data_IF_364395865530
#
_entry.id   IF_364395865530
#
_cell.length_a   1.000
_cell.length_b   1.000
_cell.length_c   1.000
_cell.angle_alpha   90.00
_cell.angle_beta   90.00
_cell.angle_gamma   90.00
#
_symmetry.space_group_name_H-M   'P 1'
#
loop_
_entity.id
_entity.type
_entity.pdbx_description
1 polymer ?
#
# COMPACT_ATOMS: atom_id res chain seq x y z
N UNK A 1 -5.87 -9.85 -56.01
CA UNK A 1 -5.51 -11.10 -55.04
C UNK A 1 -5.63 -11.62 -53.88
N UNK A 2 -3.91 -11.03 -53.40
CA UNK A 2 -3.88 -11.06 -52.16
C UNK A 2 -4.25 -10.68 -50.65
N UNK A 3 -4.15 -9.34 -51.25
CA UNK A 3 -4.97 -8.27 -49.79
C UNK A 3 -6.65 -8.51 -49.50
N UNK A 4 -7.32 -9.25 -50.56
CA UNK A 4 -8.81 -10.08 -49.87
C UNK A 4 -8.54 -11.14 -48.83
N UNK A 5 -7.25 -12.33 -49.66
CA UNK A 5 -7.42 -12.85 -48.20
C UNK A 5 -6.49 -12.69 -46.86
N UNK A 6 -5.71 -11.49 -47.18
CA UNK A 6 -5.44 -11.49 -45.62
C UNK A 6 -6.43 -10.45 -44.78
N UNK A 7 -7.81 -9.98 -45.53
CA UNK A 7 -8.56 -9.17 -44.98
C UNK A 7 -9.79 -10.58 -44.16
N UNK A 8 -9.93 -11.19 -45.21
CA UNK A 8 -10.47 -12.78 -44.23
C UNK A 8 -10.00 -13.46 -43.44
N UNK A 9 -8.26 -13.44 -43.27
CA UNK A 9 -7.92 -13.68 -42.31
C UNK A 9 -7.92 -12.91 -41.05
N UNK A 10 -7.55 -11.71 -41.05
CA UNK A 10 -7.89 -10.91 -40.11
C UNK A 10 -9.31 -10.82 -38.97
N UNK A 11 -10.58 -11.15 -40.27
CA UNK A 11 -11.81 -11.36 -39.80
C UNK A 11 -11.89 -12.34 -39.12
N UNK A 12 -11.55 -13.19 -39.53
CA UNK A 12 -11.41 -14.93 -38.85
C UNK A 12 -10.88 -14.66 -37.62
N UNK A 13 -9.82 -14.10 -37.60
CA UNK A 13 -9.01 -14.22 -35.94
C UNK A 13 -9.23 -13.08 -34.99
N UNK A 14 -10.44 -11.83 -35.45
CA UNK A 14 -11.36 -11.00 -34.90
C UNK A 14 -11.99 -11.88 -34.11
N UNK A 15 -12.95 -12.35 -35.16
CA UNK A 15 -14.25 -13.54 -34.73
C UNK A 15 -13.88 -14.40 -33.76
N UNK A 16 -12.73 -15.25 -33.76
CA UNK A 16 -12.42 -15.85 -32.81
C UNK A 16 -11.69 -15.27 -31.61
N UNK A 17 -11.27 -14.52 -31.12
CA UNK A 17 -10.67 -13.54 -29.97
C UNK A 17 -11.96 -13.24 -29.56
N UNK A 18 -13.28 -12.81 -30.54
CA UNK A 18 -14.46 -12.33 -29.42
C UNK A 18 -15.25 -13.64 -28.52
N UNK A 19 -15.41 -14.68 -29.81
CA UNK A 19 -15.45 -16.04 -29.33
C UNK A 19 -14.94 -16.84 -27.83
N UNK A 20 -13.32 -16.35 -28.16
CA UNK A 20 -12.62 -16.75 -26.68
C UNK A 20 -12.86 -15.59 -25.75
N UNK A 21 -13.12 -14.27 -25.56
CA UNK A 21 -13.22 -13.39 -24.71
C UNK A 21 -14.82 -13.87 -24.04
N UNK A 22 -16.20 -13.67 -24.94
CA UNK A 22 -17.29 -14.18 -24.40
C UNK A 22 -17.26 -15.59 -23.56
N UNK A 23 -16.19 -16.51 -23.78
CA UNK A 23 -15.88 -17.98 -23.58
C UNK A 23 -15.19 -17.45 -21.47
N UNK A 24 -14.56 -16.73 -21.92
CA UNK A 24 -13.23 -15.95 -20.73
C UNK A 24 -13.86 -15.19 -19.81
N UNK A 25 -15.43 -14.32 -20.34
CA UNK A 25 -16.23 -13.91 -19.27
C UNK A 25 -16.72 -14.66 -18.81
N UNK A 26 -17.34 -15.94 -19.47
CA UNK A 26 -18.59 -17.06 -19.33
C UNK A 26 -17.78 -17.45 -18.02
N UNK A 27 -16.31 -17.80 -18.08
CA UNK A 27 -15.84 -18.63 -16.47
C UNK A 27 -15.82 -17.95 -15.28
N UNK A 28 -15.73 -16.58 -15.65
CA UNK A 28 -15.47 -15.28 -14.51
C UNK A 28 -16.83 -15.53 -13.69
N UNK A 29 -18.20 -15.45 -14.81
CA UNK A 29 -19.48 -14.83 -13.92
C UNK A 29 -19.08 -16.17 -13.29
N UNK A 30 -18.86 -17.20 -13.53
CA UNK A 30 -19.31 -18.94 -13.12
C UNK A 30 -18.82 -18.72 -12.09
N UNK A 31 -17.17 -18.44 -11.78
CA UNK A 31 -16.38 -18.56 -10.50
C UNK A 31 -16.73 -17.60 -9.82
N UNK A 32 -17.66 -16.29 -10.31
CA UNK A 32 -17.99 -15.30 -9.47
C UNK A 32 -19.71 -15.74 -8.51
N UNK A 33 -20.43 -16.59 -9.51
CA UNK A 33 -21.50 -17.07 -8.70
C UNK A 33 -21.26 -18.36 -8.09
N UNK A 34 -20.21 -19.09 -8.06
CA UNK A 34 -19.51 -20.38 -7.10
C UNK A 34 -19.36 -19.26 -5.56
N UNK A 35 -18.28 -18.20 -6.05
CA UNK A 35 -17.93 -17.91 -4.72
C UNK A 35 -18.92 -17.07 -3.72
N UNK A 36 -20.23 -16.58 -4.64
CA UNK A 36 -21.16 -16.37 -3.66
C UNK A 36 -22.02 -17.51 -3.53
N UNK A 37 -22.22 -18.69 -3.52
CA UNK A 37 -22.76 -19.82 -2.75
C UNK A 37 -21.84 -20.13 -1.95
N UNK A 38 -20.69 -20.43 -2.13
CA UNK A 38 -19.58 -20.49 -0.67
C UNK A 38 -19.80 -19.54 0.30
N UNK A 39 -19.93 -17.86 -0.26
CA UNK A 39 -19.95 -17.10 1.34
C UNK A 39 -21.24 -17.31 1.75
N UNK A 40 -22.66 -17.46 1.56
CA UNK A 40 -24.04 -18.08 1.83
C UNK A 40 -24.37 -19.33 2.09
N UNK A 41 -23.46 -20.35 2.16
CA UNK A 41 -23.22 -21.93 2.72
C UNK A 41 -21.98 -21.59 4.39
N UNK A 42 -21.00 -20.71 3.91
CA UNK A 42 -20.26 -19.97 5.43
C UNK A 42 -21.05 -19.60 6.58
N UNK A 43 -21.57 -18.75 5.43
CA UNK A 43 -22.84 -17.64 6.72
C UNK A 43 -23.41 -18.96 7.20
N UNK A 44 -24.34 -20.07 6.89
CA UNK A 44 -25.09 -21.15 7.01
C UNK A 44 -24.44 -21.94 8.44
N UNK A 45 -23.13 -22.02 7.96
CA UNK A 45 -21.91 -22.99 9.09
C UNK A 45 -21.85 -21.99 10.39
N UNK A 46 -21.76 -20.66 10.20
CA UNK A 46 -21.81 -20.21 11.03
C UNK A 46 -22.75 -20.27 12.23
N UNK A 47 -23.54 -20.06 11.79
CA UNK A 47 -25.18 -19.95 12.92
C UNK A 47 -25.45 -21.19 13.53
N UNK A 48 -24.75 -22.36 12.98
CA UNK A 48 -24.74 -23.99 13.70
C UNK A 48 -23.54 -24.20 14.73
N UNK A 49 -22.59 -23.53 14.65
CA UNK A 49 -21.27 -23.47 15.14
C UNK A 49 -20.72 -22.86 16.41
N UNK A 50 -21.98 -22.02 17.21
CA UNK A 50 -22.35 -21.49 18.16
C UNK A 50 -22.19 -21.88 19.75
N UNK A 51 -21.63 -23.75 19.53
CA UNK A 51 -22.44 -24.38 20.93
C UNK A 51 -21.41 -25.46 20.63
N UNK A 52 -19.78 -24.67 21.15
CA UNK A 52 -18.94 -25.78 21.62
C UNK A 52 -18.08 -25.12 22.22
N UNK A 53 -18.22 -24.70 23.48
CA UNK A 53 -16.78 -24.33 24.53
C UNK A 53 -15.99 -25.78 24.46
N UNK A 54 -14.80 -25.77 24.32
CA UNK A 54 -13.58 -26.21 25.04
C UNK A 54 -12.66 -25.40 25.39
N UNK A 55 -11.91 -26.23 26.84
CA UNK A 55 -10.67 -25.62 27.31
C UNK A 55 -9.42 -25.32 26.70
N UNK A 56 -8.71 -24.67 26.94
CA UNK A 56 -7.36 -24.73 27.48
C UNK A 56 -6.61 -23.32 28.37
N UNK A 57 -5.65 -24.14 29.09
CA UNK A 57 -4.81 -23.68 30.10
C UNK A 57 -4.17 -22.27 30.09
N UNK A 58 -4.22 -21.11 30.66
CA UNK A 58 -3.51 -20.11 31.23
C UNK A 58 -1.97 -20.56 31.78
N UNK A 59 -1.29 -19.88 31.29
CA UNK A 59 0.44 -19.66 31.89
C UNK A 59 0.13 -19.30 33.30
N UNK A 60 0.91 -19.64 34.85
CA UNK A 60 0.80 -19.25 35.72
C UNK A 60 0.90 -17.95 36.00
N UNK A 61 0.53 -16.00 36.51
CA UNK A 61 0.69 -15.50 36.93
C UNK A 61 1.65 -15.29 38.41
N UNK A 62 2.57 -14.98 38.88
CA UNK A 62 3.24 -14.70 39.83
C UNK A 62 2.02 -14.05 40.95
N UNK A 63 2.47 -14.60 42.20
CA UNK A 63 1.47 -14.73 43.68
C UNK A 63 1.01 -13.61 44.31
N UNK A 64 1.49 -12.25 43.78
CA UNK A 64 0.79 -11.38 44.30
C UNK A 64 -0.76 -10.32 43.18
N UNK A 65 -1.12 -11.41 42.21
CA UNK A 65 -2.05 -10.98 41.58
C UNK A 65 -3.10 -11.04 41.83
N UNK A 66 -4.21 -10.25 41.96
CA UNK A 66 -5.81 -10.10 42.59
C UNK A 66 -6.50 -10.13 41.42
N UNK A 67 -6.96 -11.46 40.19
CA UNK A 67 -7.76 -11.16 39.30
C UNK A 67 -9.06 -11.40 39.47
N UNK A 68 -10.05 -9.95 38.77
CA UNK A 68 -11.58 -10.28 38.12
C UNK A 68 -11.71 -9.64 36.88
N UNK A 69 -12.51 -10.40 36.70
CA UNK A 69 -13.30 -10.31 35.34
C UNK A 69 -14.44 -9.39 35.17
N UNK A 70 -14.93 -8.24 34.99
CA UNK A 70 -15.67 -7.09 34.78
C UNK A 70 -16.16 -6.81 33.46
N UNK A 71 -18.03 -6.98 33.27
CA UNK A 71 -18.13 -6.65 31.89
C UNK A 71 -19.15 -5.37 32.43
N UNK A 72 -18.60 -3.95 31.89
CA UNK A 72 -19.38 -2.75 32.73
C UNK A 72 -20.81 -1.95 31.86
N UNK A 73 -21.75 -1.97 33.07
CA UNK A 73 -22.90 -0.78 32.37
C UNK A 73 -22.61 0.44 33.03
N UNK A 74 -22.89 0.88 31.62
CA UNK A 74 -22.98 2.37 31.83
C UNK A 74 -23.21 3.65 33.23
N UNK A 75 -22.24 3.97 34.31
CA UNK A 75 -23.11 4.85 34.92
C UNK A 75 -22.11 6.44 35.36
N UNK A 76 -22.63 7.13 35.37
CA UNK A 76 -22.13 8.55 35.78
C UNK A 76 -20.94 9.41 35.71
N UNK A 77 -21.19 10.46 35.05
CA UNK A 77 -20.45 11.34 34.84
C UNK A 77 -20.36 12.16 35.97
N UNK A 78 -19.09 12.29 36.84
CA UNK A 78 -19.15 13.01 37.84
C UNK A 78 -17.79 14.82 37.70
N UNK A 79 -18.82 15.36 37.22
CA UNK A 79 -18.49 16.70 36.83
C UNK A 79 -17.65 17.07 37.97
N UNK A 80 -16.32 17.55 38.42
CA UNK A 80 -15.87 18.04 39.38
C UNK A 80 -14.24 19.09 38.84
N UNK A 81 -14.90 20.12 38.85
CA UNK A 81 -13.68 21.26 37.71
C UNK A 81 -12.57 21.80 38.71
N UNK A 82 -12.13 20.95 40.03
CA UNK A 82 -11.31 21.59 40.47
C UNK A 82 -10.59 20.04 41.00
N UNK A 83 -10.41 19.49 40.52
CA UNK A 83 -9.61 18.07 40.64
C UNK A 83 -8.46 17.96 39.73
N UNK A 84 -6.81 17.67 40.41
CA UNK A 84 -6.02 17.30 39.79
C UNK A 84 -5.90 16.30 38.62
N UNK A 85 -5.43 16.39 37.42
CA UNK A 85 -5.64 15.65 36.50
C UNK A 85 -5.08 14.49 37.10
N UNK A 86 -5.73 13.24 36.73
CA UNK A 86 -5.32 12.03 36.52
C UNK A 86 -4.56 11.37 35.76
N UNK A 87 -3.17 11.33 35.97
CA UNK A 87 -2.14 10.43 34.88
C UNK A 87 -2.54 8.73 34.93
N UNK A 88 -2.70 8.75 33.56
CA UNK A 88 -2.98 7.30 33.55
C UNK A 88 -1.91 6.93 32.43
N UNK A 89 -1.03 5.46 32.89
CA UNK A 89 0.05 4.76 32.35
C UNK A 89 -0.76 4.05 31.34
N UNK A 90 -0.07 4.52 30.12
CA UNK A 90 -0.77 3.27 28.89
C UNK A 90 0.79 2.64 27.92
N UNK A 91 0.31 1.48 27.81
CA UNK A 91 1.56 0.77 27.12
C UNK A 91 0.59 -0.40 26.16
N UNK A 92 1.14 0.21 24.87
CA UNK A 92 0.57 -1.17 23.48
C UNK A 92 1.11 -2.08 23.16
N UNK A 93 1.18 -3.10 23.13
CA UNK A 93 1.92 -4.56 22.09
C UNK A 93 0.85 -4.79 21.39
N UNK A 94 1.47 -4.86 20.43
CA UNK A 94 1.05 -5.62 19.04
C UNK A 94 1.51 -6.91 19.03
N UNK A 95 0.57 -7.97 19.31
CA UNK A 95 0.68 -8.98 19.91
C UNK A 95 0.74 -10.14 18.78
N UNK A 96 -0.02 -9.72 17.53
CA UNK A 96 0.10 -9.63 15.84
C UNK A 96 -0.38 -9.07 14.83
N UNK A 97 0.13 -8.49 14.19
CA UNK A 97 0.28 -8.15 12.79
C UNK A 97 -0.08 -8.94 11.70
N UNK A 98 -1.30 -9.29 11.03
CA UNK A 98 -2.23 -9.85 10.01
C UNK A 98 -1.96 -9.53 8.46
N UNK A 99 -2.59 -9.64 7.72
CA UNK A 99 -3.18 -8.86 6.15
C UNK A 99 -2.63 -7.41 6.24
N UNK A 100 -2.47 -6.72 5.34
CA UNK A 100 -2.32 -5.50 5.29
C UNK A 100 -3.21 -5.51 3.97
N UNK A 101 -3.72 -4.46 4.08
CA UNK A 101 -5.13 -4.48 2.59
C UNK A 101 -4.94 -3.19 2.09
N UNK A 102 -4.05 -2.95 1.30
CA UNK A 102 -3.70 -1.03 0.86
C UNK A 102 -4.69 -0.68 0.21
N UNK A 103 -5.56 -1.53 -0.03
CA UNK A 103 -6.84 -1.02 -1.15
C UNK A 103 -7.60 -0.53 -0.40
N UNK A 104 -8.06 -1.04 0.86
CA UNK A 104 -9.19 -0.68 1.56
C UNK A 104 -8.58 0.54 2.87
N UNK A 105 -7.20 0.59 2.96
CA UNK A 105 -6.49 1.35 4.10
C UNK A 105 -7.18 0.72 5.60
N UNK A 106 -6.80 -0.65 5.36
CA UNK A 106 -6.85 -1.28 6.24
C UNK A 106 -5.75 -2.52 6.83
N UNK A 107 -5.74 -2.89 8.27
CA UNK A 107 -4.85 -4.11 8.36
C UNK A 107 -5.74 -4.72 9.64
N UNK A 108 -5.15 -5.87 9.71
CA UNK A 108 -6.12 -6.92 10.60
C UNK A 108 -4.71 -7.15 11.53
N UNK A 109 -4.81 -6.95 12.43
CA UNK A 109 -4.09 -7.08 14.30
C UNK A 109 -5.12 -7.30 15.42
N UNK A 110 -4.13 -8.41 16.42
CA UNK A 110 -4.33 -8.46 17.79
C UNK A 110 -3.14 -7.33 18.73
N UNK A 111 -3.93 -6.74 19.39
CA UNK A 111 -3.56 -5.86 19.94
C UNK A 111 -3.80 -5.46 21.96
N UNK A 112 -3.16 -5.55 22.46
CA UNK A 112 -2.76 -6.03 23.89
C UNK A 112 -2.84 -3.96 24.62
N UNK A 113 -3.64 -3.87 25.28
CA UNK A 113 -4.09 -2.49 25.47
C UNK A 113 -3.88 -2.52 27.22
N UNK A 114 -2.23 -1.86 27.83
CA UNK A 114 -2.48 -1.99 29.56
C UNK A 114 -2.85 -0.69 29.89
N UNK A 115 -3.60 -0.16 30.81
CA UNK A 115 -3.58 0.91 31.06
C UNK A 115 -3.64 0.90 33.02
N UNK A 116 -2.54 1.94 33.39
CA UNK A 116 -2.87 1.86 34.45
C UNK A 116 -2.84 3.31 35.13
N UNK A 117 -3.69 2.97 36.15
CA UNK A 117 -4.02 4.28 37.17
C UNK A 117 -3.86 4.16 38.49
N UNK A 118 -3.27 4.89 39.78
CA UNK A 118 -3.49 4.94 40.97
C UNK A 118 -4.92 5.42 41.77
N UNK A 119 -5.28 4.34 42.02
CA UNK A 119 -6.45 4.41 43.25
C UNK A 119 -5.66 4.31 44.65
N UNK A 120 -6.02 5.62 45.55
CA UNK A 120 -5.61 5.29 46.90
C UNK A 120 -6.40 4.78 47.61
N UNK A 121 -7.50 4.47 47.64
CA UNK A 121 -8.68 3.94 48.47
C UNK A 121 -8.02 2.16 48.77
N UNK A 122 -7.18 1.68 47.70
CA UNK A 122 -7.08 0.21 48.03
C UNK A 122 -5.63 0.37 48.56
N UNK A 123 -5.00 1.17 49.30
CA UNK A 123 -3.47 1.12 49.94
C UNK A 123 -3.42 0.56 51.36
N UNK A 124 -4.76 0.67 52.09
CA UNK A 124 -5.22 0.04 53.16
C UNK A 124 -5.74 -1.05 53.26
N UNK A 125 -6.82 -1.68 52.09
CA UNK A 125 -7.45 -2.75 52.45
C UNK A 125 -6.47 -3.70 50.81
N UNK A 126 -5.55 -3.95 50.80
CA UNK A 126 -4.83 -4.88 49.84
C UNK A 126 -5.43 -6.28 49.87
N UNK A 127 -6.33 -6.84 50.32
CA UNK A 127 -7.01 -8.48 50.76
C UNK A 127 -8.19 -8.72 49.61
N UNK A 128 -8.64 -8.09 49.39
CA UNK A 128 -9.93 -8.39 47.96
C UNK A 128 -10.33 -7.65 47.06
N UNK A 129 -10.42 -8.17 45.79
CA UNK A 129 -11.10 -7.23 44.28
C UNK A 129 -12.29 -7.54 44.24
N UNK A 130 -13.40 -7.30 45.39
CA UNK A 130 -14.81 -8.28 45.06
C UNK A 130 -15.17 -6.76 43.80
N UNK A 131 -15.73 -7.20 43.07
CA UNK A 131 -16.63 -6.89 41.78
C UNK A 131 -17.64 -5.99 41.77
N UNK A 132 -18.31 -5.62 43.41
CA UNK A 132 -19.06 -4.49 43.46
C UNK A 132 -17.47 -2.94 43.80
N UNK A 133 -16.71 -3.61 44.23
CA UNK A 133 -16.04 -2.20 45.00
C UNK A 133 -15.09 -2.30 43.65
N UNK A 134 -15.07 -2.88 42.41
CA UNK A 134 -14.66 -2.13 41.28
C UNK A 134 -15.75 -1.29 40.23
N UNK A 135 -16.58 -1.69 40.36
CA UNK A 135 -17.73 -1.24 39.90
C UNK A 135 -17.89 1.05 40.64
N UNK A 136 -17.49 0.87 41.76
CA UNK A 136 -17.41 1.92 41.85
C UNK A 136 -16.00 2.96 42.39
N UNK A 137 -14.84 2.18 41.01
CA UNK A 137 -13.75 3.10 41.31
C UNK A 137 -13.69 3.82 40.30
N UNK A 138 -13.08 4.81 40.22
CA UNK A 138 -13.00 5.71 38.85
C UNK A 138 -12.53 4.87 37.45
N UNK A 139 -12.88 5.13 36.77
CA UNK A 139 -12.59 4.11 34.95
C UNK A 139 -11.93 5.18 34.03
N UNK A 140 -10.57 4.65 33.39
CA UNK A 140 -10.70 6.09 32.07
C UNK A 140 -11.14 5.99 31.17
N UNK A 141 -12.75 5.28 30.82
CA UNK A 141 -13.28 4.42 29.67
C UNK A 141 -12.44 4.52 28.18
N UNK A 142 -11.54 3.56 28.42
CA UNK A 142 -10.66 3.75 27.44
C UNK A 142 -11.11 2.15 25.65
N UNK A 143 -10.95 3.15 24.82
CA UNK A 143 -11.54 3.16 23.31
C UNK A 143 -10.74 3.18 22.42
N UNK A 144 -10.65 1.51 21.28
CA UNK A 144 -9.84 2.02 20.16
C UNK A 144 -10.57 2.89 19.18
N UNK A 145 -9.75 4.00 18.65
CA UNK A 145 -10.59 5.17 18.03
C UNK A 145 -10.30 4.76 16.53
N UNK A 146 -9.18 4.34 15.62
CA UNK A 146 -9.29 3.78 14.60
C UNK A 146 -9.46 2.30 14.27
N UNK A 147 -10.38 1.68 15.57
CA UNK A 147 -11.33 0.63 15.15
C UNK A 147 -12.05 0.73 13.78
N UNK A 148 -12.10 -0.32 12.62
CA UNK A 148 -13.34 -0.41 11.97
C UNK A 148 -13.72 -1.54 12.91
N UNK A 149 -15.58 -1.53 12.15
CA UNK A 149 -16.60 -2.16 12.66
C UNK A 149 -16.05 -3.75 13.02
N UNK A 150 -16.75 -3.98 13.96
CA UNK A 150 -16.70 -5.82 14.29
C UNK A 150 -15.13 -6.01 15.10
N UNK A 151 -14.42 -5.08 16.14
CA UNK A 151 -13.68 -5.82 17.14
C UNK A 151 -14.13 -6.50 18.55
N UNK A 152 -13.29 -7.27 18.53
CA UNK A 152 -13.57 -8.23 19.69
C UNK A 152 -12.75 -7.95 20.95
N UNK A 153 -13.65 -7.60 22.08
CA UNK A 153 -13.11 -7.11 22.80
C UNK A 153 -12.72 -7.88 24.56
N UNK A 154 -11.29 -8.25 25.00
CA UNK A 154 -11.39 -8.95 26.23
C UNK A 154 -10.48 -8.61 26.81
N UNK A 155 -11.30 -8.05 28.15
CA UNK A 155 -10.84 -7.09 29.44
C UNK A 155 -10.63 -8.18 30.65
N UNK A 156 -9.51 -7.44 31.12
CA UNK A 156 -9.39 -8.27 32.37
C UNK A 156 -8.58 -7.16 33.11
N UNK A 157 -9.46 -7.43 34.65
CA UNK A 157 -8.82 -6.26 35.25
C UNK A 157 -7.89 -6.74 36.90
N UNK A 158 -7.06 -6.10 37.35
CA UNK A 158 -6.38 -6.73 38.33
C UNK A 158 -5.55 -5.59 39.04
N UNK A 159 -5.31 -5.73 40.23
CA UNK A 159 -4.34 -4.51 40.90
C UNK A 159 -3.61 -4.82 41.10
N UNK A 160 -2.39 -4.30 41.16
CA UNK A 160 -0.60 -4.38 41.37
C UNK A 160 -0.39 -3.17 42.13
N UNK A 161 0.11 -3.97 43.53
CA UNK A 161 1.25 -2.78 44.70
C UNK A 161 1.87 -2.49 44.12
N UNK A 162 2.56 -1.67 43.85
CA UNK A 162 4.21 -1.19 43.82
C UNK A 162 4.91 -1.25 44.79
N UNK A 163 6.18 -1.11 44.92
CA UNK A 163 7.16 -1.54 46.01
C UNK A 163 6.63 -0.67 47.32
N UNK A 164 6.46 0.65 47.21
CA UNK A 164 5.84 1.03 48.23
C UNK A 164 4.81 1.05 48.83
N UNK A 165 3.87 -0.10 48.39
CA UNK A 165 3.00 -0.44 48.64
C UNK A 165 1.44 0.32 48.31
N UNK A 166 1.63 0.56 47.51
CA UNK A 166 0.63 2.04 46.42
C UNK A 166 0.04 0.98 45.19
N UNK A 167 -1.57 1.18 45.52
CA UNK A 167 -2.46 0.53 45.00
C UNK A 167 -2.21 1.48 43.71
N UNK A 168 -1.96 0.17 42.40
CA UNK A 168 -2.16 0.48 41.27
C UNK A 168 -3.19 -0.29 40.30
N UNK A 169 -4.72 -0.07 39.83
CA UNK A 169 -5.60 -0.43 39.05
C UNK A 169 -4.82 -0.64 37.45
N UNK A 170 -4.86 -2.00 37.05
CA UNK A 170 -4.32 -2.34 35.75
C UNK A 170 -5.67 -3.12 35.28
N UNK A 171 -5.73 -2.09 34.29
CA UNK A 171 -6.88 -2.81 33.05
C UNK A 171 -6.21 -3.44 32.37
N UNK A 172 -6.29 -4.52 31.37
CA UNK A 172 -5.53 -5.22 30.47
C UNK A 172 -6.84 -5.51 29.36
N UNK A 173 -7.09 -4.99 28.26
CA UNK A 173 -7.90 -4.90 27.27
C UNK A 173 -7.18 -5.25 25.52
N UNK A 174 -7.48 -6.66 25.43
CA UNK A 174 -7.06 -7.64 24.52
C UNK A 174 -8.30 -6.75 23.48
N UNK A 175 -7.77 -6.48 21.92
CA UNK A 175 -8.38 -5.93 20.87
C UNK A 175 -7.82 -6.94 19.64
N UNK A 176 -8.76 -8.00 19.34
CA UNK A 176 -8.60 -8.20 17.95
C UNK A 176 -10.32 -7.70 16.93
N UNK A 177 -9.05 -7.52 15.12
CA UNK A 177 -9.96 -6.97 14.80
C UNK A 177 -9.05 -6.00 13.47
N UNK A 178 -9.88 -5.54 12.65
CA UNK A 178 -9.39 -4.40 12.05
C UNK A 178 -9.46 -2.88 12.10
N UNK A 179 -8.00 -3.05 11.85
CA UNK A 179 -7.63 -1.24 12.25
C UNK A 179 -7.55 -0.42 10.61
N UNK A 180 -8.33 0.84 10.81
CA UNK A 180 -8.16 1.58 9.85
C UNK A 180 -6.62 2.53 9.82
N UNK A 181 -5.81 2.29 8.68
CA UNK A 181 -4.64 3.29 8.73
C UNK A 181 -4.80 3.63 7.19
N UNK A 182 -4.26 4.87 7.20
CA UNK A 182 -4.25 6.05 5.58
C UNK A 182 -2.50 5.93 4.99
N UNK A 183 -3.07 4.63 4.27
CA UNK A 183 -1.53 4.39 3.13
C UNK A 183 -0.98 5.48 2.27
N UNK A 184 0.53 5.49 2.78
CA UNK A 184 0.65 6.75 1.95
C UNK A 184 1.88 5.96 1.08
N UNK A 185 1.38 6.24 -0.20
CA UNK A 185 1.71 4.72 -1.44
C UNK A 185 3.11 5.75 -2.57
N UNK A 186 3.31 7.10 -2.09
CA UNK A 186 3.88 7.86 -3.17
C UNK A 186 5.06 7.35 -3.65
N UNK A 187 5.91 7.14 -2.61
CA UNK A 187 7.17 5.84 -2.96
C UNK A 187 6.91 4.88 -3.26
N UNK A 188 5.37 4.40 -4.09
CA UNK A 188 5.31 2.63 -4.24
C UNK A 188 6.38 2.12 -5.56
N UNK A 189 6.95 0.99 -5.53
CA UNK A 189 6.47 -0.03 -4.18
C UNK A 189 7.61 0.08 -3.25
N UNK A 190 8.39 1.15 -2.94
CA UNK A 190 9.45 0.95 -2.02
C UNK A 190 8.85 2.49 -0.65
N UNK A 191 7.72 1.69 -0.42
CA UNK A 191 7.02 2.60 0.70
C UNK A 191 7.14 2.03 1.99
N UNK A 192 7.26 2.51 3.27
CA UNK A 192 6.97 2.64 4.31
C UNK A 192 6.16 3.11 4.97
N UNK A 193 5.17 1.75 5.88
CA UNK A 193 3.90 2.58 6.38
C UNK A 193 4.10 2.41 7.95
N UNK A 194 3.02 2.98 8.44
CA UNK A 194 3.32 3.17 10.28
C UNK A 194 1.70 2.66 10.43
N UNK A 195 1.85 1.51 10.79
CA UNK A 195 0.76 0.83 11.49
C UNK A 195 -0.06 1.54 12.79
N UNK A 196 -0.77 2.24 13.40
CA UNK A 196 -0.78 2.93 14.11
C UNK A 196 -2.06 2.95 15.03
N UNK A 197 -2.20 2.28 16.12
CA UNK A 197 -3.14 1.99 17.14
C UNK A 197 -3.74 3.40 17.66
N UNK A 198 -4.46 4.16 18.33
CA UNK A 198 -5.58 5.39 18.53
C UNK A 198 -6.01 5.03 19.71
N UNK A 199 -5.26 4.77 20.98
CA UNK A 199 -6.32 4.56 22.23
C UNK A 199 -7.05 6.01 22.49
N UNK A 200 -7.99 6.30 23.20
CA UNK A 200 -8.91 7.40 23.21
C UNK A 200 -10.03 6.98 24.68
N UNK A 201 -9.35 8.25 25.25
CA UNK A 201 -10.71 8.00 26.67
C UNK A 201 -12.12 8.60 25.96
N UNK A 202 -12.96 8.29 26.58
CA UNK A 202 -14.32 9.11 26.74
C UNK A 202 -14.44 10.04 27.69
N UNK A 203 -13.22 10.22 28.49
CA UNK A 203 -12.90 11.14 29.30
C UNK A 203 -12.53 12.36 28.62
N UNK A 204 -12.97 13.84 29.28
CA UNK A 204 -11.99 14.96 28.58
C UNK A 204 -10.98 15.14 28.96
N UNK A 205 -9.84 16.18 28.73
CA UNK A 205 -8.10 16.13 28.61
C UNK A 205 -8.11 16.63 29.58
N UNK A 206 -9.47 17.83 30.39
CA UNK A 206 -9.21 18.77 31.69
C UNK A 206 -9.11 17.44 33.28
N UNK A 207 -9.67 16.13 32.65
CA UNK A 207 -9.90 15.00 33.87
C UNK A 207 -8.45 14.00 33.84
N UNK A 208 -7.84 13.49 32.51
CA UNK A 208 -7.27 12.66 32.00
C UNK A 208 -6.27 12.82 31.49
N UNK A 209 -5.02 12.54 31.50
CA UNK A 209 -3.58 12.64 31.25
C UNK A 209 -3.25 11.47 30.64
N UNK A 210 -2.74 11.36 29.03
CA UNK A 210 -2.10 9.80 28.97
C UNK A 210 -0.80 10.27 29.09
N UNK A 211 -0.03 9.06 29.59
CA UNK A 211 1.64 9.02 30.16
C UNK A 211 2.12 7.54 29.45
N UNK A 212 2.89 7.54 28.60
CA UNK A 212 3.93 6.09 28.56
C UNK A 212 4.29 5.20 29.73
N UNK A 213 3.98 4.16 29.83
CA UNK A 213 4.31 3.48 31.11
C UNK A 213 5.60 3.23 31.23
N UNK A 214 6.76 3.99 31.77
CA UNK A 214 8.35 4.29 32.27
C UNK A 214 9.30 2.77 31.98
N UNK A 215 8.29 1.73 33.02
CA UNK A 215 8.75 0.19 33.20
C UNK A 215 8.79 -0.08 32.36
N UNK A 216 7.37 -0.33 31.71
CA UNK A 216 7.23 -1.19 30.30
C UNK A 216 6.65 -0.84 29.33
N UNK A 217 7.32 -0.54 28.33
CA UNK A 217 7.46 0.51 27.26
C UNK A 217 6.38 -0.76 26.01
N UNK A 218 5.58 0.18 25.27
CA UNK A 218 5.14 -0.20 23.77
C UNK A 218 6.35 -1.08 23.34
N UNK A 219 5.85 -2.45 22.65
CA UNK A 219 5.98 -3.18 21.76
C UNK A 219 5.44 -4.12 20.80
N UNK A 220 6.20 -4.56 19.82
CA UNK A 220 6.14 -5.87 19.04
C UNK A 220 6.57 -6.92 19.20
N UNK A 221 5.60 -7.95 18.54
CA UNK A 221 5.86 -9.03 18.47
C UNK A 221 6.01 -9.34 16.88
N UNK A 222 7.52 -9.53 16.73
CA UNK A 222 7.92 -9.90 15.19
C UNK A 222 7.22 -11.23 15.21
N UNK A 223 7.24 -12.76 15.84
CA UNK A 223 7.46 -13.56 15.79
C UNK A 223 6.62 -14.15 15.23
N UNK A 224 5.10 -13.32 15.31
CA UNK A 224 3.72 -13.64 15.15
C UNK A 224 3.48 -12.74 14.17
N UNK A 225 4.67 -11.98 13.02
CA UNK A 225 3.97 -11.14 12.24
C UNK A 225 3.06 -12.32 10.51
N UNK A 226 2.27 -11.89 10.21
CA UNK A 226 1.94 -12.81 9.22
C UNK A 226 1.91 -12.41 7.94
N UNK A 227 2.59 -11.03 7.82
CA UNK A 227 2.46 -10.44 6.63
C UNK A 227 3.89 -10.35 5.70
N UNK A 228 5.01 -11.13 6.86
CA UNK A 228 6.36 -11.24 6.41
C UNK A 228 6.56 -11.22 5.08
N UNK A 229 5.52 -12.24 4.10
CA UNK A 229 6.30 -12.02 2.62
C UNK A 229 6.10 -11.40 1.86
N UNK A 230 5.60 -10.68 2.21
CA UNK A 230 4.95 -9.19 1.37
C UNK A 230 5.58 -7.68 2.31
N UNK A 231 6.12 -7.52 3.42
CA UNK A 231 6.21 -7.05 4.21
C UNK A 231 7.55 -7.02 5.34
N UNK A 232 8.56 -6.14 5.48
CA UNK A 232 9.55 -6.20 6.48
C UNK A 232 8.61 -5.13 8.18
N UNK A 233 8.72 -5.77 8.85
CA UNK A 233 8.52 -5.03 10.12
C UNK A 233 9.70 -5.16 11.16
N UNK A 234 9.65 -3.45 11.18
CA UNK A 234 10.84 -3.04 12.58
C UNK A 234 10.57 -3.52 13.71
N UNK A 235 11.30 -3.44 14.46
CA UNK A 235 11.35 -3.77 15.73
C UNK A 235 10.93 -2.67 16.82
N UNK A 236 11.30 -1.31 16.31
CA UNK A 236 10.95 -0.40 17.50
C UNK A 236 9.51 -0.20 17.09
N UNK A 237 8.97 0.98 18.09
CA UNK A 237 7.55 1.09 18.09
C UNK A 237 7.28 2.54 18.41
N UNK A 238 6.67 3.49 17.40
CA UNK A 238 7.02 5.02 17.77
C UNK A 238 5.77 5.32 18.31
N UNK A 239 5.54 6.04 19.88
CA UNK A 239 5.20 6.47 20.67
C UNK A 239 4.67 8.05 20.68
N UNK A 240 3.35 8.62 20.46
CA UNK A 240 3.46 9.69 20.93
C UNK A 240 1.84 10.10 21.59
N UNK A 241 1.25 11.33 22.02
CA UNK A 241 0.19 11.31 22.33
C UNK A 241 -0.78 13.05 21.26
N UNK A 242 -1.21 12.70 21.47
CA UNK A 242 -2.60 14.36 21.30
C UNK A 242 -3.68 14.33 21.44
N UNK A 243 -4.26 15.13 21.20
CA UNK A 243 -5.69 15.55 21.59
C UNK A 243 -6.59 15.26 20.28
N UNK A 244 -7.64 14.44 20.48
CA UNK A 244 -8.61 14.08 19.52
C UNK A 244 -10.13 15.45 20.14
N UNK A 245 -10.49 15.87 18.64
CA UNK A 245 -12.02 16.75 18.97
C UNK A 245 -13.26 15.40 18.75
N UNK A 246 -13.81 15.33 19.72
CA UNK A 246 -15.28 14.27 19.64
C UNK A 246 -16.51 15.17 20.32
N UNK A 247 -17.22 15.03 19.74
CA UNK A 247 -18.86 16.48 20.25
C UNK A 247 -18.28 17.18 20.49
N UNK A 248 -17.01 18.25 19.95
CA UNK A 248 -16.73 19.33 20.93
C UNK A 248 -16.07 19.56 22.14
N UNK A 249 -15.57 18.85 22.34
CA UNK A 249 -14.54 18.42 23.61
C UNK A 249 -13.73 17.63 22.96
N UNK A 250 -12.71 17.85 23.82
CA UNK A 250 -10.88 17.59 23.76
C UNK A 250 -11.25 16.04 24.83
N UNK A 251 -10.61 15.17 24.18
CA UNK A 251 -10.32 14.12 24.74
C UNK A 251 -8.83 13.58 24.27
N UNK A 252 -7.92 12.94 25.28
CA UNK A 252 -6.73 12.80 24.99
C UNK A 252 -6.84 11.03 24.35
N UNK A 253 -5.76 11.80 23.30
CA UNK A 253 -5.26 10.24 22.66
C UNK A 253 -3.97 10.14 22.80
N UNK A 254 -4.03 8.37 22.71
CA UNK A 254 -2.22 7.46 22.67
C UNK A 254 -1.94 7.28 21.52
N UNK A 255 -1.06 7.82 20.85
CA UNK A 255 -0.61 6.92 19.54
C UNK A 255 0.18 6.10 19.52
N UNK A 256 -0.14 4.64 18.91
CA UNK A 256 1.23 3.95 18.87
C UNK A 256 1.51 3.16 17.71
N UNK A 257 3.20 3.29 17.12
CA UNK A 257 2.67 2.52 15.22
C UNK A 257 3.78 1.92 15.22
N UNK A 258 3.62 0.79 14.95
CA UNK A 258 4.46 -0.53 14.50
C UNK A 258 5.02 0.06 12.82
N UNK A 259 6.00 0.03 12.87
CA UNK A 259 6.87 0.53 11.31
C UNK A 259 6.87 -0.89 10.43
N UNK A 260 6.35 -0.60 9.18
CA UNK A 260 6.29 -1.55 8.12
C UNK A 260 6.96 -0.83 6.86
N UNK A 261 8.02 -1.78 6.04
CA UNK A 261 8.52 -1.34 4.56
C UNK A 261 8.17 -2.46 3.89
N UNK A 262 7.89 -2.20 2.83
CA UNK A 262 7.04 -3.28 1.50
C UNK A 262 8.17 -3.80 1.34
N UNK A 263 8.09 -4.95 0.54
CA UNK A 263 9.00 -6.08 -0.31
C UNK A 263 9.08 -5.58 -1.80
N UNK A 264 9.40 -4.83 -2.45
CA UNK A 264 9.75 -4.45 -3.56
C UNK A 264 9.65 -5.57 -4.67
N UNK A 265 10.27 -6.53 -4.18
CA UNK A 265 10.97 -7.53 -5.30
C UNK A 265 9.57 -8.06 -6.30
N UNK A 266 8.54 -8.16 -5.92
CA UNK A 266 7.40 -8.41 -7.31
C UNK A 266 6.98 -7.54 -7.99
N UNK A 267 7.19 -6.32 -7.92
CA UNK A 267 7.09 -5.24 -8.54
C UNK A 267 8.09 -4.90 -9.57
N UNK A 268 9.20 -4.98 -9.07
CA UNK A 268 10.45 -5.03 -9.88
C UNK A 268 10.34 -5.91 -10.93
N UNK A 269 10.30 -7.51 -10.33
CA UNK A 269 10.53 -8.45 -11.61
C UNK A 269 9.28 -8.67 -12.77
N UNK A 270 7.94 -8.19 -12.15
CA UNK A 270 6.80 -8.61 -13.08
C UNK A 270 6.33 -7.06 -13.54
N UNK A 271 6.54 -5.91 -13.31
CA UNK A 271 6.10 -4.94 -13.56
C UNK A 271 7.29 -4.25 -14.44
N UNK A 272 8.24 -3.44 -13.60
CA UNK A 272 9.18 -2.55 -13.84
C UNK A 272 9.95 -3.70 -15.83
N UNK A 273 11.19 -4.50 -14.78
CA UNK A 273 11.26 -5.62 -15.95
C UNK A 273 10.51 -6.04 -17.12
N UNK A 274 9.24 -6.23 -17.16
CA UNK A 274 8.56 -6.72 -18.64
C UNK A 274 8.36 -5.20 -18.98
N UNK A 275 7.96 -4.24 -18.12
CA UNK A 275 7.71 -2.65 -19.34
C UNK A 275 9.09 -2.49 -20.05
N UNK A 276 10.23 -2.47 -19.14
CA UNK A 276 11.67 -2.50 -20.15
C UNK A 276 12.14 -3.60 -21.38
N UNK A 277 11.13 -4.54 -21.05
CA UNK A 277 11.01 -5.30 -22.51
C UNK A 277 10.01 -5.00 -23.72
N UNK A 278 8.86 -4.51 -23.27
CA UNK A 278 8.09 -4.20 -24.09
C UNK A 278 8.99 -2.76 -24.81
N UNK A 279 9.12 -1.72 -24.11
CA UNK A 279 9.86 -0.78 -24.48
C UNK A 279 10.95 -0.86 -25.57
N UNK A 280 11.98 -1.78 -25.17
CA UNK A 280 13.20 -2.69 -25.88
C UNK A 280 12.65 -3.18 -27.29
N UNK A 281 11.72 -3.25 -27.33
CA UNK A 281 10.84 -3.75 -28.98
C UNK A 281 10.74 -2.38 -29.90
N UNK A 282 10.41 -1.55 -28.90
CA UNK A 282 10.58 -0.15 -29.72
C UNK A 282 11.66 0.22 -30.95
N UNK A 283 12.84 -0.54 -30.26
CA UNK A 283 14.12 -0.43 -31.37
C UNK A 283 14.26 -1.17 -32.54
N UNK A 284 12.84 -2.29 -32.56
CA UNK A 284 12.78 -3.41 -33.48
C UNK A 284 12.09 -2.56 -34.60
N UNK A 285 11.36 -1.66 -34.42
CA UNK A 285 10.51 -0.51 -35.51
C UNK A 285 11.27 -0.08 -36.02
N UNK A 286 12.43 0.40 -35.69
CA UNK A 286 13.34 1.30 -36.63
C UNK A 286 14.45 0.71 -37.95
N UNK A 287 14.21 -1.00 -37.53
CA UNK A 287 14.40 -2.23 -37.82
C UNK A 287 13.92 -2.39 -39.90
N UNK A 288 12.69 -2.00 -39.52
CA UNK A 288 11.62 -2.11 -41.28
C UNK A 288 11.93 -1.29 -41.87
N UNK A 289 11.77 -0.83 -43.24
CA UNK A 289 12.15 -0.93 -43.99
C UNK A 289 11.33 0.83 -44.43
N UNK A 290 11.61 1.79 -44.48
CA UNK A 290 11.45 2.90 -44.72
C UNK A 290 9.92 2.88 -46.01
N UNK A 291 10.43 2.25 -46.89
CA UNK A 291 9.94 1.80 -48.04
C UNK A 291 8.35 1.80 -47.60
N UNK A 292 8.09 1.03 -46.63
CA UNK A 292 6.74 0.29 -46.03
C UNK A 292 6.46 0.95 -44.87
N UNK A 293 6.20 2.69 -44.92
CA UNK A 293 5.57 3.88 -43.35
C UNK A 293 4.51 2.91 -42.78
N UNK A 294 3.35 1.88 -43.22
CA UNK A 294 2.29 1.61 -43.15
C UNK A 294 3.06 0.51 -41.47
N UNK A 295 3.56 -0.60 -41.79
CA UNK A 295 3.98 -1.47 -41.01
C UNK A 295 4.93 -1.21 -39.82
N UNK A 296 5.72 0.36 -40.22
CA UNK A 296 6.15 0.90 -38.53
C UNK A 296 5.27 1.65 -38.18
N UNK A 297 4.46 2.01 -38.23
CA UNK A 297 3.35 2.82 -37.50
C UNK A 297 2.21 1.68 -36.74
N UNK A 298 1.84 0.74 -37.52
CA UNK A 298 1.51 -0.22 -36.96
C UNK A 298 1.63 -0.93 -35.95
N UNK A 299 3.15 -1.14 -35.86
CA UNK A 299 3.98 -1.86 -34.65
C UNK A 299 4.19 -1.39 -33.90
N UNK A 300 4.44 0.19 -34.18
CA UNK A 300 4.39 1.37 -33.06
C UNK A 300 3.36 1.50 -32.17
N UNK A 301 1.77 1.55 -32.74
CA UNK A 301 0.42 1.47 -32.16
C UNK A 301 0.51 0.74 -31.52
N UNK A 302 1.01 -1.06 -31.88
CA UNK A 302 0.75 -2.29 -30.97
C UNK A 302 1.59 -1.85 -29.92
N UNK A 303 2.43 -1.35 -29.65
CA UNK A 303 3.06 -1.29 -28.40
C UNK A 303 2.47 -0.21 -27.97
N UNK A 304 2.41 1.09 -27.75
CA UNK A 304 1.24 1.96 -27.45
C UNK A 304 0.32 1.15 -26.74
N UNK A 305 -0.70 0.53 -27.49
CA UNK A 305 -1.67 -0.04 -26.61
C UNK A 305 -1.53 -0.98 -25.77
N UNK A 306 -0.17 -2.38 -26.41
CA UNK A 306 0.40 -3.19 -25.08
C UNK A 306 0.61 -2.34 -23.87
N UNK A 307 1.23 -1.04 -23.84
CA UNK A 307 1.64 -0.23 -22.85
C UNK A 307 0.37 -0.31 -22.06
N UNK A 308 -0.82 0.80 -22.76
CA UNK A 308 -1.86 1.03 -22.37
C UNK A 308 -2.84 -0.15 -21.55
N UNK A 309 -2.50 -1.29 -22.24
CA UNK A 309 -3.66 -2.06 -21.81
C UNK A 309 -2.83 -2.54 -20.42
N UNK A 310 -1.63 -2.40 -20.16
CA UNK A 310 -0.97 -3.05 -19.16
C UNK A 310 -0.88 -2.08 -18.36
N UNK A 311 -1.11 -1.10 -18.42
CA UNK A 311 -1.55 0.22 -17.55
C UNK A 311 -2.84 -0.34 -16.44
N UNK A 312 -3.58 -0.28 -17.41
CA UNK A 312 -5.02 -0.75 -16.62
C UNK A 312 -4.96 -1.79 -16.05
N UNK A 313 -3.90 -3.01 -16.54
CA UNK A 313 -4.23 -4.22 -15.68
C UNK A 313 -3.60 -3.89 -14.36
N UNK A 314 -2.61 -3.18 -14.35
CA UNK A 314 -1.42 -2.58 -12.89
C UNK A 314 -2.52 -1.78 -12.20
N UNK A 315 -3.26 -1.07 -12.70
CA UNK A 315 -4.11 0.06 -11.79
C UNK A 315 -5.41 -0.61 -11.17
N UNK A 316 -5.42 -2.07 -11.73
CA UNK A 316 -6.95 -2.85 -11.00
C UNK A 316 -5.92 -3.66 -9.44
N UNK A 317 -4.67 -3.51 -9.47
CA UNK A 317 -4.64 -4.48 -8.29
C UNK A 317 -3.87 -2.96 -7.60
N UNK A 318 -4.03 -2.02 -7.95
CA UNK A 318 -3.53 -0.77 -6.97
C UNK A 318 -4.75 -0.14 -6.73
N UNK A 319 -4.54 0.61 -5.16
CA UNK A 319 -5.56 1.56 -4.55
C UNK A 319 -5.68 2.57 -5.80
N UNK A 320 -6.46 3.31 -6.04
CA UNK A 320 -7.06 4.14 -6.78
C UNK A 320 -6.80 5.82 -6.16
N UNK A 321 -5.45 6.13 -6.01
CA UNK A 321 -4.91 7.33 -5.41
C UNK A 321 -5.08 8.38 -6.43
N UNK A 322 -5.38 9.70 -5.93
CA UNK A 322 -5.22 10.97 -6.91
C UNK A 322 -4.00 11.24 -7.48
N UNK A 323 -2.64 10.66 -6.68
CA UNK A 323 -1.79 11.06 -7.24
C UNK A 323 -0.57 10.46 -7.52
N UNK A 324 -0.09 10.50 -8.50
CA UNK A 324 1.50 9.34 -9.10
C UNK A 324 2.23 8.99 -8.04
N UNK A 325 2.17 7.70 -8.58
CA UNK A 325 3.46 6.47 -7.30
C UNK A 325 4.40 7.00 -8.21
N UNK A 326 5.87 6.21 -8.01
CA UNK A 326 7.08 6.05 -9.06
C UNK A 326 6.86 5.17 -9.62
N UNK A 327 6.10 4.07 -9.49
CA UNK A 327 5.55 3.26 -10.43
C UNK A 327 5.31 3.51 -11.68
N UNK A 328 4.22 4.29 -10.81
CA UNK A 328 3.24 5.32 -12.61
C UNK A 328 3.84 5.89 -13.16
N UNK A 329 4.87 6.97 -12.59
CA UNK A 329 5.83 8.01 -13.27
C UNK A 329 6.61 6.95 -14.41
N UNK A 330 7.01 5.75 -13.78
CA UNK A 330 7.94 4.43 -14.70
C UNK A 330 6.95 4.02 -15.93
N UNK A 331 5.76 3.59 -15.49
CA UNK A 331 5.06 3.42 -16.90
C UNK A 331 4.86 4.49 -17.62
N UNK A 332 4.29 5.33 -16.90
CA UNK A 332 4.09 6.44 -17.70
C UNK A 332 5.13 7.47 -18.89
N UNK A 333 6.30 7.53 -18.15
CA UNK A 333 7.60 7.99 -18.70
C UNK A 333 7.56 6.81 -19.90
N UNK A 334 8.15 5.78 -19.60
CA UNK A 334 7.91 4.61 -21.01
C UNK A 334 6.72 4.90 -21.90
N UNK A 335 5.83 4.95 -21.65
CA UNK A 335 4.78 5.25 -22.69
C UNK A 335 4.73 7.11 -23.38
N UNK A 336 5.35 7.59 -22.64
CA UNK A 336 5.51 8.87 -23.09
C UNK A 336 6.88 8.84 -24.36
N UNK A 337 7.35 7.69 -24.05
CA UNK A 337 8.60 7.60 -25.11
C UNK A 337 8.35 7.08 -26.27
N UNK A 338 7.34 5.82 -26.21
CA UNK A 338 6.81 5.29 -27.03
C UNK A 338 5.66 6.46 -27.92
N UNK A 339 5.06 7.34 -27.22
CA UNK A 339 4.26 8.21 -28.20
C UNK A 339 5.37 9.04 -28.85
N UNK A 340 6.49 9.20 -28.87
CA UNK A 340 7.23 10.34 -29.37
C UNK A 340 8.05 9.77 -30.49
N UNK A 341 8.05 8.39 -30.26
CA UNK A 341 8.24 7.24 -31.29
C UNK A 341 6.98 7.34 -32.14
N UNK A 342 5.99 7.14 -32.00
CA UNK A 342 5.07 7.08 -32.80
C UNK A 342 4.87 8.38 -33.63
N UNK A 343 4.81 9.58 -33.11
CA UNK A 343 4.87 10.87 -33.57
C UNK A 343 5.78 10.63 -34.75
N UNK A 344 7.02 10.02 -34.45
CA UNK A 344 8.59 10.39 -35.79
C UNK A 344 8.45 9.69 -36.23
N UNK A 345 7.29 8.03 -36.62
CA UNK A 345 7.05 7.34 -37.64
C UNK A 345 6.59 7.88 -38.25
N UNK A 346 4.92 8.59 -37.60
CA UNK A 346 3.99 9.17 -38.67
C UNK A 346 4.61 10.08 -39.39
N UNK A 347 5.30 11.04 -38.92
CA UNK A 347 6.17 12.50 -39.68
C UNK A 347 6.89 11.51 -40.57
N UNK A 348 7.91 10.44 -40.36
CA UNK A 348 8.64 10.08 -41.26
C UNK A 348 7.78 9.57 -42.69
N UNK A 349 6.50 8.92 -42.18
CA UNK A 349 5.68 7.87 -43.38
C UNK A 349 4.98 9.44 -43.96
N UNK A 350 4.88 10.11 -43.46
CA UNK A 350 4.22 11.57 -44.55
C UNK A 350 5.38 12.58 -45.32
N UNK A 351 6.47 12.10 -45.10
CA UNK A 351 7.59 12.32 -45.76
C UNK A 351 7.97 11.74 -46.83
N UNK A 352 7.66 10.51 -46.98
CA UNK A 352 7.81 9.30 -48.04
C UNK A 352 6.98 9.71 -48.91
N UNK A 353 5.72 9.85 -48.01
CA UNK A 353 4.46 9.33 -48.95
C UNK A 353 4.81 10.54 -50.22
N UNK A 354 4.08 9.87 -51.51
CA UNK A 354 3.86 10.74 -53.15
C UNK A 354 3.40 12.00 -52.71
N UNK A 355 3.13 13.27 -52.35
CA UNK A 355 2.03 14.11 -52.51
C UNK A 355 1.30 13.93 -53.84
N UNK A 356 0.55 12.90 -53.74
CA UNK A 356 -0.66 13.04 -55.32
C UNK A 356 -1.38 14.77 -55.67
N UNK A 357 -0.31 14.74 -56.70
CA UNK A 357 -0.95 16.95 -56.82
C UNK A 357 -2.02 16.83 -57.07
N UNK A 358 -3.20 16.66 -56.21
CA UNK A 358 -4.22 17.17 -56.96
C UNK A 358 -5.55 17.57 -55.56
N UNK A 359 -4.65 18.02 -54.04
CA UNK A 359 -5.71 18.60 -52.88
C UNK A 359 -4.64 19.77 -52.44
N UNK A 360 -5.40 20.74 -53.26
CA UNK A 360 -4.87 21.93 -52.17
C UNK A 360 -5.50 22.09 -50.89
N UNK A 361 -5.47 21.74 -50.21
CA UNK A 361 -5.27 22.56 -48.72
C UNK A 361 -4.16 22.60 -47.99
N UNK A 362 -3.97 24.04 -48.30
CA UNK A 362 -2.66 24.92 -47.87
C UNK A 362 -3.16 25.88 -46.68
N UNK A 363 -3.42 24.84 -45.28
CA UNK A 363 -3.08 25.25 -44.49
C UNK A 363 -2.61 24.82 -42.54
N UNK A 364 -2.31 23.71 -43.16
CA UNK A 364 -1.83 22.11 -42.02
C UNK A 364 -0.25 22.33 -42.10
N UNK A 365 0.14 22.61 -43.53
CA UNK A 365 1.88 22.18 -44.03
C UNK A 365 2.81 23.04 -43.66
N UNK A 366 2.21 23.87 -43.40
CA UNK A 366 3.68 25.22 -43.13
C UNK A 366 4.16 25.52 -41.42
N UNK A 367 3.85 24.28 -41.03
CA UNK A 367 4.47 24.34 -39.08
C UNK A 367 5.81 23.35 -39.39
N UNK A 368 5.75 21.91 -40.17
CA UNK A 368 6.90 21.43 -40.47
C UNK A 368 8.03 21.93 -41.04
N UNK A 369 7.37 22.64 -42.05
CA UNK A 369 8.65 23.46 -42.71
C UNK A 369 9.80 24.40 -41.89
N UNK A 370 9.12 24.80 -40.91
CA UNK A 370 10.12 25.77 -40.08
C UNK A 370 11.19 24.81 -39.20
N UNK A 371 10.79 24.10 -38.73
CA UNK A 371 11.69 23.12 -38.04
C UNK A 371 12.93 22.59 -39.06
N UNK A 372 12.48 22.01 -40.33
CA UNK A 372 13.40 21.51 -41.19
C UNK A 372 14.02 22.39 -41.75
N UNK A 373 13.91 23.90 -41.92
CA UNK A 373 14.92 25.20 -42.19
C UNK A 373 15.69 25.73 -41.10
N UNK A 374 15.80 25.76 -39.89
CA UNK A 374 16.04 25.70 -38.94
C UNK A 374 17.94 24.57 -38.49
N UNK A 375 17.60 23.93 -39.56
CA UNK A 375 18.64 22.48 -39.47
C UNK A 375 19.44 22.72 -40.44
N UNK A 376 19.00 23.31 -41.86
CA UNK A 376 19.87 22.83 -43.24
C UNK A 376 21.19 23.96 -43.45
N UNK A 377 22.41 24.02 -42.70
CA UNK A 377 23.56 24.84 -43.58
C UNK A 377 23.50 24.40 -45.03
N UNK A 378 23.26 25.41 -46.02
CA UNK A 378 23.22 25.56 -47.18
C UNK A 378 24.34 24.50 -47.55
N UNK A 379 24.46 23.28 -48.33
CA UNK A 379 24.87 22.44 -49.05
C UNK A 379 24.67 20.60 -48.76
N UNK A 380 23.63 20.66 -50.05
CA UNK A 380 23.59 19.51 -50.29
C UNK A 380 22.01 19.26 -51.32
N UNK A 381 22.50 19.14 -52.65
CA UNK A 381 21.71 19.39 -53.48
C UNK A 381 22.02 18.11 -54.47
N UNK A 382 22.45 16.97 -54.33
CA UNK A 382 22.78 15.50 -55.00
C UNK A 382 22.85 14.91 -54.20
N UNK A 383 21.81 14.10 -53.52
CA UNK A 383 21.24 12.80 -52.56
C UNK A 383 19.93 12.55 -52.53
N UNK A 384 19.82 11.22 -53.17
CA UNK A 384 18.30 10.56 -53.17
C UNK A 384 17.58 11.20 -51.98
N UNK A 385 16.49 11.18 -52.12
CA UNK A 385 15.89 12.27 -50.57
C UNK A 385 15.40 11.28 -49.63
N UNK A 386 15.58 9.57 -50.23
CA UNK A 386 15.41 8.64 -49.26
C UNK A 386 16.83 8.14 -48.29
N UNK A 387 18.03 8.93 -48.69
CA UNK A 387 19.11 8.74 -48.49
C UNK A 387 19.68 9.48 -47.02
N UNK A 388 18.85 10.52 -47.23
CA UNK A 388 18.92 11.93 -46.46
C UNK A 388 17.88 11.42 -45.57
N UNK A 389 16.42 11.16 -45.74
CA UNK A 389 15.67 10.27 -44.48
C UNK A 389 16.09 8.97 -43.87
N UNK A 390 16.85 8.41 -44.36
CA UNK A 390 17.68 7.12 -43.50
C UNK A 390 18.56 7.44 -42.86
N UNK A 391 19.73 8.59 -42.94
CA UNK A 391 20.37 9.39 -42.12
C UNK A 391 19.43 9.93 -41.09
N UNK A 392 18.68 10.77 -41.27
CA UNK A 392 17.97 11.82 -40.11
C UNK A 392 17.17 10.80 -39.03
N UNK A 393 16.57 9.45 -40.02
CA UNK A 393 16.07 8.25 -39.10
C UNK A 393 16.93 7.28 -37.81
N UNK A 394 18.29 7.28 -38.57
CA UNK A 394 19.30 6.67 -37.68
C UNK A 394 20.06 7.73 -36.83
N UNK A 395 19.67 8.97 -36.88
CA UNK A 395 20.52 10.08 -36.00
C UNK A 395 19.45 10.06 -34.43
N UNK A 396 18.36 9.78 -35.22
CA UNK A 396 16.91 9.98 -34.18
C UNK A 396 16.54 8.61 -33.06
N UNK A 397 17.16 7.47 -33.85
CA UNK A 397 17.10 6.24 -33.02
C UNK A 397 18.64 6.45 -31.87
N UNK A 398 19.37 7.35 -32.57
CA UNK A 398 20.41 7.26 -31.74
C UNK A 398 20.36 8.19 -30.31
N UNK A 399 19.20 8.96 -30.61
CA UNK A 399 18.89 10.43 -29.89
C UNK A 399 17.93 9.23 -28.74
N UNK A 400 16.94 8.65 -29.16
CA UNK A 400 15.81 7.75 -29.15
C UNK A 400 16.05 6.75 -27.86
N UNK A 401 17.33 5.90 -28.46
CA UNK A 401 18.35 5.27 -27.50
C UNK A 401 19.16 5.63 -26.27
N UNK A 402 19.91 6.93 -26.23
CA UNK A 402 20.40 7.83 -25.32
C UNK A 402 19.33 8.22 -24.20
N UNK A 403 18.47 8.55 -24.73
CA UNK A 403 17.42 8.80 -24.05
C UNK A 403 16.75 7.90 -23.12
N UNK A 404 16.43 6.85 -23.63
CA UNK A 404 15.78 5.60 -22.97
C UNK A 404 17.02 4.91 -22.13
N UNK A 405 17.96 5.19 -22.66
CA UNK A 405 19.58 4.19 -21.53
C UNK A 405 19.38 5.13 -20.38
N UNK A 406 19.55 6.86 -20.48
CA UNK A 406 19.50 7.36 -19.54
C UNK A 406 17.93 7.28 -18.64
N UNK A 407 16.63 7.23 -19.25
CA UNK A 407 15.69 6.97 -18.30
C UNK A 407 15.58 6.09 -17.34
N UNK A 408 15.94 4.86 -18.15
CA UNK A 408 16.21 3.24 -17.40
C UNK A 408 17.36 3.59 -16.64
N UNK A 409 18.80 3.91 -16.19
CA UNK A 409 19.28 4.01 -15.55
C UNK A 409 19.15 4.74 -14.55
N UNK A 410 18.87 6.17 -14.80
CA UNK A 410 18.22 6.86 -13.72
C UNK A 410 17.64 6.44 -13.03
N UNK A 411 16.30 5.05 -12.92
CA UNK A 411 15.03 4.71 -12.55
C UNK A 411 16.00 3.58 -12.10
N UNK A 412 16.91 3.22 -12.55
CA UNK A 412 17.92 1.71 -12.08
C UNK A 412 18.55 2.33 -10.85
N UNK A 413 19.08 3.29 -10.98
CA UNK A 413 20.16 4.43 -9.82
C UNK A 413 19.17 4.17 -8.17
N UNK A 414 17.97 4.96 -8.98
CA UNK A 414 16.82 5.41 -7.81
C UNK A 414 16.42 4.07 -7.09
N UNK A 415 15.94 2.91 -7.72
CA UNK A 415 16.10 1.70 -6.86
C UNK A 415 17.36 1.04 -6.14
N UNK A 416 18.87 1.38 -6.57
CA UNK A 416 19.21 0.73 -5.75
C UNK A 416 19.74 1.40 -4.46
N UNK A 417 19.65 3.18 -4.84
CA UNK A 417 19.96 3.69 -3.60
C UNK A 417 18.86 3.59 -2.52
N UNK A 418 17.33 3.09 -2.91
CA UNK A 418 16.24 3.22 -1.32
C UNK A 418 16.60 1.40 -1.17
N UNK A 419 17.24 0.48 -2.23
CA UNK A 419 17.53 -0.45 -1.72
C UNK A 419 18.84 -0.21 -0.37
N UNK A 420 19.32 0.30 -0.59
CA UNK A 420 20.65 1.11 0.22
C UNK A 420 20.35 1.44 1.09
N UNK A 421 19.72 2.79 1.15
CA UNK A 421 19.10 3.23 2.39
C UNK A 421 17.77 2.23 3.44
N UNK A 422 17.42 1.26 3.28
CA UNK A 422 16.83 0.19 3.71
C UNK A 422 18.15 -0.96 4.07
N UNK A 423 18.98 -1.01 3.42
CA UNK A 423 20.03 -2.02 4.37
C UNK A 423 21.04 -1.25 4.98
N UNK A 424 21.04 -0.06 5.25
CA UNK A 424 21.81 0.73 6.16
C UNK A 424 21.29 0.98 7.80
N UNK A 425 19.90 1.16 7.83
CA UNK A 425 18.85 0.70 8.83
C UNK A 425 18.99 -0.55 9.16
N UNK A 426 19.39 -1.38 8.77
CA UNK A 426 19.55 -3.20 8.96
C UNK A 426 20.38 -3.23 9.51
N UNK A 427 21.81 -2.24 9.65
CA UNK A 427 23.08 -2.77 9.97
C UNK A 427 23.43 -1.98 11.31
N UNK A 428 22.53 -1.44 11.89
CA UNK A 428 23.05 -0.79 13.35
C UNK A 428 22.12 -1.53 14.24
N UNK A 429 21.97 -3.01 14.29
CA UNK A 429 21.69 -3.67 14.73
C UNK A 429 22.11 -5.25 15.23
N UNK A 430 22.50 -5.00 16.77
CA UNK A 430 23.80 -6.30 17.16
C UNK A 430 22.93 -7.57 17.01
N UNK A 431 23.78 -8.46 15.49
CA UNK A 431 23.14 -9.49 15.34
C UNK A 431 23.07 -10.93 16.59
N UNK A 432 21.74 -11.61 16.91
CA UNK A 432 21.35 -12.22 17.63
C UNK A 432 22.30 -12.91 17.86
N UNK A 433 23.40 -13.74 18.37
CA UNK A 433 24.14 -15.14 18.50
C UNK A 433 23.32 -16.26 19.05
N UNK A 434 22.47 -16.35 17.99
CA UNK A 434 21.84 -17.90 18.34
C UNK A 434 21.39 -18.66 17.13
N UNK A 435 22.39 -18.97 16.52
CA UNK A 435 21.99 -20.20 15.28
C UNK A 435 23.31 -20.86 15.41
N UNK A 436 23.80 -22.14 16.07
CA UNK A 436 24.65 -23.07 15.74
C UNK A 436 23.87 -24.40 16.00
N UNK A 437 23.40 -25.03 14.69
CA UNK A 437 23.42 -26.37 14.69
C UNK A 437 22.93 -27.04 15.71
N UNK A 438 22.00 -27.76 15.60
CA UNK A 438 21.53 -29.35 16.17
C UNK A 438 20.85 -30.05 15.51
#
# INVERSE_FOLDING_TARGET
>A
MPENTARLTLLSMMSDLEHLLKRHLATLRNSQLERKQNNNNNNKMKKTSSRQHDFYQATPLPANILVASVSYKNLHNTNNKNKEKITVRVKVNFMKIGVIDTIRDRYHADVMVQTKWREPKFDEYALSLDQANLESCWNPHVTIWNGVEDLQYETTIFLELDSDQRAWICERKRTRGQFFEFMELRKFPFDEQDLTVMVVSDRSEAELEFLQDCNQKSAVNPDTFSAAQEWYLYNDVTVWTKITVKNKENHPCFCVAAKVSRRPQFFIYNIVVFMFFICSLSFATFSVQLKLPEFRILLTFLLIQTTVTFKFTVNNNLPKIPYLTYLDKYILGSMTILCCIGIWHSVCGSLIAPVSPSDNTSAAFNTSLVLAETFSCEKIVKQDPTETILLVDRVVLGIFAFAYITFHFWFLVLIIHYHKGSADDNRDLPSNPGSRDH
#
